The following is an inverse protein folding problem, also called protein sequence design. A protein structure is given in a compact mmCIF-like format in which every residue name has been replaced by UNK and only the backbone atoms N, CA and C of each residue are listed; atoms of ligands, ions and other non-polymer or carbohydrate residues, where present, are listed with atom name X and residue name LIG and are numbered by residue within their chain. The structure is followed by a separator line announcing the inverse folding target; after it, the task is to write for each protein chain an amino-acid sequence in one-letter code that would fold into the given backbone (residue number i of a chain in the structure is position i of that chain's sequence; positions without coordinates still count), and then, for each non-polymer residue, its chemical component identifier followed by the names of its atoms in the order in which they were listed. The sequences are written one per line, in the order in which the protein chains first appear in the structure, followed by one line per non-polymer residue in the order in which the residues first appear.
data_IF_172088608124
#
_entry.id   IF_172088608124
#
_cell.length_a   1.000
_cell.length_b   1.000
_cell.length_c   1.000
_cell.angle_alpha   90.00
_cell.angle_beta   90.00
_cell.angle_gamma   90.00
#
_symmetry.space_group_name_H-M   'P 1'
#
loop_
_entity.id
_entity.type
_entity.pdbx_description
1 polymer ?
#
# COMPACT_ATOMS: atom_id res chain seq x y z
N UNK A 1 -32.43 59.24 -32.14
CA UNK A 1 -31.18 59.40 -31.95
C UNK A 1 -31.71 57.59 -31.45
N UNK A 2 -30.56 56.53 -31.91
CA UNK A 2 -30.28 55.14 -31.80
C UNK A 2 -29.00 55.16 -30.76
N UNK A 3 -29.14 54.89 -29.50
CA UNK A 3 -27.91 54.81 -28.53
C UNK A 3 -27.49 52.95 -28.93
N UNK A 4 -26.34 53.24 -29.63
CA UNK A 4 -25.63 51.33 -29.54
C UNK A 4 -25.86 50.91 -28.15
N UNK A 5 -25.82 49.80 -27.80
CA UNK A 5 -25.68 48.91 -26.96
C UNK A 5 -24.45 48.19 -27.14
N UNK A 6 -23.30 48.22 -25.98
CA UNK A 6 -22.34 47.28 -26.31
C UNK A 6 -22.85 46.12 -25.97
N UNK A 7 -23.00 44.85 -26.20
CA UNK A 7 -23.14 44.00 -24.93
C UNK A 7 -22.14 42.77 -24.39
N UNK A 8 -20.60 42.85 -24.90
CA UNK A 8 -19.62 42.03 -24.48
C UNK A 8 -18.41 43.18 -24.62
N UNK A 9 -17.90 43.89 -23.81
CA UNK A 9 -16.57 44.70 -23.85
C UNK A 9 -15.70 43.53 -23.40
N UNK A 10 -14.90 43.10 -24.16
CA UNK A 10 -13.48 42.15 -23.79
C UNK A 10 -12.87 43.48 -22.62
N UNK A 11 -13.28 43.51 -21.05
CA UNK A 11 -12.36 44.06 -20.06
C UNK A 11 -11.04 43.37 -20.06
N UNK A 12 -9.60 43.51 -20.89
CA UNK A 12 -8.35 43.18 -20.30
C UNK A 12 -8.11 43.92 -19.27
N UNK A 13 -8.08 43.64 -18.19
CA UNK A 13 -7.72 44.18 -16.89
C UNK A 13 -6.48 43.88 -16.99
N UNK A 14 -5.57 44.92 -16.55
CA UNK A 14 -3.85 44.41 -16.21
C UNK A 14 -3.98 43.83 -14.57
N UNK A 15 -3.14 42.71 -14.50
CA UNK A 15 -3.08 42.50 -13.05
C UNK A 15 -1.97 42.75 -13.15
N UNK A 16 -1.67 43.82 -11.39
CA UNK A 16 -0.73 44.36 -11.09
C UNK A 16 0.11 43.31 -10.58
N UNK A 17 1.74 43.13 -10.91
CA UNK A 17 2.51 42.32 -10.11
C UNK A 17 2.01 41.23 -8.82
N UNK A 18 1.33 42.10 -7.85
CA UNK A 18 0.89 42.11 -6.95
C UNK A 18 -0.10 40.70 -6.42
N UNK A 19 -1.16 41.37 -7.59
CA UNK A 19 -2.25 40.49 -7.75
C UNK A 19 -1.80 38.51 -8.82
N UNK A 20 -0.73 39.08 -9.28
CA UNK A 20 0.00 38.01 -10.34
C UNK A 20 0.48 37.18 -9.56
N UNK A 21 1.07 37.43 -8.06
CA UNK A 21 1.40 36.57 -7.17
C UNK A 21 0.63 35.39 -6.81
N UNK A 22 -0.36 36.61 -6.23
CA UNK A 22 -1.80 35.80 -5.99
C UNK A 22 -2.29 34.45 -6.52
N UNK A 23 -2.61 34.73 -7.83
CA UNK A 23 -2.81 33.44 -8.91
C UNK A 23 -1.90 32.38 -9.12
N UNK A 24 -0.43 32.58 -8.61
CA UNK A 24 0.34 32.02 -8.99
C UNK A 24 0.95 31.01 -7.28
N UNK A 25 0.09 31.27 -6.56
CA UNK A 25 -0.02 30.54 -5.03
C UNK A 25 1.08 31.14 -4.19
N UNK A 26 1.01 32.67 -4.09
CA UNK A 26 1.31 33.47 -3.39
C UNK A 26 2.83 33.26 -3.29
N UNK A 27 3.33 34.37 -1.86
CA UNK A 27 4.50 34.84 -1.83
C UNK A 27 4.89 33.68 -0.52
N UNK A 28 4.78 32.57 -0.61
CA UNK A 28 5.43 31.54 0.33
C UNK A 28 7.18 31.35 0.54
N UNK A 29 7.40 32.61 1.34
CA UNK A 29 8.37 33.32 1.36
C UNK A 29 9.27 32.58 2.22
N UNK A 30 9.75 31.25 1.73
CA UNK A 30 10.59 30.58 1.93
C UNK A 30 11.17 29.16 1.80
N UNK A 31 9.52 28.58 1.42
CA UNK A 31 9.85 27.14 0.82
C UNK A 31 8.79 27.20 -0.06
N UNK A 32 8.43 26.70 -1.43
CA UNK A 32 7.72 26.16 -2.01
C UNK A 32 7.19 24.73 -1.37
N UNK A 33 5.86 25.36 -0.49
CA UNK A 33 5.38 24.14 0.01
C UNK A 33 4.44 23.17 -0.67
N UNK A 34 5.75 22.24 -0.60
CA UNK A 34 5.30 20.91 -1.49
C UNK A 34 3.92 20.05 -0.52
N UNK A 35 2.71 20.26 -1.30
CA UNK A 35 1.63 19.62 -0.47
C UNK A 35 1.53 18.33 -0.25
N UNK A 36 2.80 17.69 0.71
CA UNK A 36 2.77 16.28 0.87
C UNK A 36 1.53 15.78 1.50
N UNK A 37 0.32 16.20 1.21
CA UNK A 37 -1.09 15.73 1.53
C UNK A 37 -1.36 14.69 0.35
N UNK A 38 -0.77 15.08 -0.89
CA UNK A 38 -1.29 14.51 -1.94
C UNK A 38 -0.31 13.12 -2.07
N UNK A 39 0.30 12.70 -0.97
CA UNK A 39 1.01 11.47 -0.87
C UNK A 39 0.52 10.00 -0.46
N UNK A 40 -0.48 9.46 -0.97
CA UNK A 40 -1.61 8.44 -0.39
C UNK A 40 -0.57 7.23 -0.88
N UNK A 41 -0.34 6.82 -0.06
CA UNK A 41 0.65 5.39 0.31
C UNK A 41 -0.80 4.16 0.67
N UNK A 42 -0.71 3.67 -0.20
CA UNK A 42 -2.05 2.35 0.54
C UNK A 42 -0.84 1.16 0.19
N UNK A 43 -0.50 0.69 1.17
CA UNK A 43 -0.15 -0.84 1.14
C UNK A 43 -0.84 -2.02 1.59
N UNK A 44 -1.25 -2.59 1.08
CA UNK A 44 -2.07 -3.68 1.03
C UNK A 44 -0.53 -5.08 0.78
N UNK A 45 -0.47 -5.83 2.17
CA UNK A 45 0.13 -7.52 2.33
C UNK A 45 -0.10 -8.18 3.01
N UNK A 46 -1.22 -9.08 1.69
CA UNK A 46 -1.54 -10.58 2.47
C UNK A 46 -1.01 -11.43 2.54
N UNK A 47 -0.88 -12.24 3.59
CA UNK A 47 0.16 -13.34 4.11
C UNK A 47 -0.80 -14.89 4.37
N UNK A 48 -1.13 -15.82 3.30
CA UNK A 48 -1.70 -16.89 3.66
C UNK A 48 -0.50 -17.86 3.96
N UNK A 49 -0.71 -18.72 4.52
CA UNK A 49 0.00 -20.16 4.95
C UNK A 49 -0.89 -21.27 4.96
N UNK A 50 -1.14 -22.44 4.04
CA UNK A 50 -1.67 -23.49 4.83
C UNK A 50 -0.50 -24.50 4.38
N UNK A 51 -1.06 -25.48 5.50
CA UNK A 51 -0.03 -26.57 5.69
C UNK A 51 -1.07 -27.62 6.02
N UNK A 52 -0.60 -29.18 5.22
CA UNK A 52 -0.98 -30.22 5.49
C UNK A 52 -0.10 -31.16 5.51
N UNK A 53 -0.20 -31.98 6.24
CA UNK A 53 0.93 -33.19 6.74
C UNK A 53 0.20 -34.49 7.13
N UNK A 54 -0.22 -34.98 6.63
CA UNK A 54 -0.11 -36.85 6.04
C UNK A 54 0.76 -37.64 6.88
N UNK A 55 0.86 -37.97 7.74
CA UNK A 55 1.59 -38.99 8.12
C UNK A 55 1.02 -40.74 8.37
N UNK A 56 1.43 -41.10 7.78
CA UNK A 56 1.51 -42.81 8.11
C UNK A 56 2.18 -43.62 8.68
N UNK A 57 1.85 -44.69 9.32
CA UNK A 57 3.20 -45.80 9.80
C UNK A 57 2.67 -46.76 9.95
N UNK A 58 2.98 -48.09 9.35
CA UNK A 58 2.40 -49.31 9.63
C UNK A 58 3.60 -49.97 10.14
N UNK A 59 3.50 -50.50 11.44
CA UNK A 59 4.61 -51.37 12.25
C UNK A 59 3.65 -52.15 12.66
N UNK A 60 4.52 -53.91 12.78
CA UNK A 60 3.73 -54.94 12.68
C UNK A 60 2.61 -55.59 11.87
N UNK A 61 2.51 -55.37 11.00
CA UNK A 61 1.50 -55.18 10.26
C UNK A 61 2.09 -56.73 9.29
N UNK A 62 1.00 -57.74 9.58
CA UNK A 62 0.98 -59.24 9.45
C UNK A 62 2.23 -60.20 9.92
N UNK A 63 2.42 -60.22 10.90
CA UNK A 63 3.61 -60.79 11.77
C UNK A 63 2.97 -61.78 12.78
N UNK A 64 3.43 -63.32 12.64
CA UNK A 64 3.37 -63.90 13.53
C UNK A 64 4.68 -64.57 14.28
N UNK A 65 4.55 -64.01 15.58
CA UNK A 65 5.62 -64.61 16.70
C UNK A 65 6.85 -63.46 16.76
N UNK A 66 6.38 -61.75 16.28
CA UNK A 66 7.64 -61.04 16.29
C UNK A 66 7.59 -60.15 17.60
N UNK A 67 8.73 -60.08 18.31
CA UNK A 67 9.27 -59.04 19.44
C UNK A 67 9.96 -57.72 18.84
N UNK A 68 10.26 -56.95 19.92
CA UNK A 68 10.48 -55.82 19.79
C UNK A 68 9.89 -55.10 18.31
N UNK A 69 9.03 -55.09 17.80
CA UNK A 69 8.65 -53.83 16.62
C UNK A 69 8.25 -52.53 17.54
N UNK A 70 9.50 -51.69 17.30
CA UNK A 70 9.26 -50.36 17.24
C UNK A 70 9.15 -49.58 16.16
N UNK A 71 8.57 -48.45 16.45
CA UNK A 71 8.26 -46.93 15.91
C UNK A 71 8.78 -45.88 16.50
N UNK A 72 9.41 -45.01 15.70
CA UNK A 72 9.72 -44.04 16.44
C UNK A 72 9.53 -42.40 15.30
N UNK A 73 8.52 -42.24 15.08
CA UNK A 73 8.09 -41.13 13.65
C UNK A 73 7.36 -40.38 14.93
N UNK A 74 8.37 -38.98 14.35
CA UNK A 74 8.40 -37.54 14.77
C UNK A 74 8.25 -36.21 14.14
N UNK A 75 7.25 -36.64 13.05
CA UNK A 75 7.09 -35.51 12.37
C UNK A 75 6.90 -33.90 12.50
N UNK A 76 7.82 -33.13 12.35
CA UNK A 76 7.62 -31.59 12.86
C UNK A 76 7.41 -30.82 11.38
N UNK A 77 6.05 -30.16 11.34
CA UNK A 77 6.02 -29.74 10.69
C UNK A 77 5.77 -27.71 11.23
N UNK A 78 6.96 -26.83 10.42
CA UNK A 78 6.97 -25.67 11.09
C UNK A 78 6.85 -24.71 9.63
N UNK A 79 5.93 -23.51 10.32
CA UNK A 79 5.96 -22.55 8.76
C UNK A 79 6.32 -20.84 9.54
N UNK A 80 6.55 -20.18 8.56
CA UNK A 80 6.75 -18.99 8.77
C UNK A 80 6.75 -17.91 8.02
N UNK A 81 5.43 -17.39 8.43
CA UNK A 81 4.59 -15.83 7.65
C UNK A 81 5.28 -15.24 8.13
N UNK A 82 6.08 -13.70 7.36
CA UNK A 82 6.39 -12.89 7.89
C UNK A 82 6.56 -11.64 7.34
N UNK A 83 5.66 -10.87 7.37
CA UNK A 83 5.44 -9.08 6.40
C UNK A 83 6.10 -8.49 6.71
N UNK A 84 7.17 -7.83 6.17
CA UNK A 84 7.34 -6.65 6.75
C UNK A 84 7.12 -5.45 5.52
N UNK A 85 6.36 -4.17 6.23
CA UNK A 85 6.28 -3.01 5.30
C UNK A 85 6.80 -1.97 5.83
N UNK A 86 7.62 -1.49 5.09
CA UNK A 86 8.64 -0.13 5.41
C UNK A 86 7.73 1.46 5.32
N UNK A 87 7.14 1.82 5.59
CA UNK A 87 6.73 2.97 5.30
C UNK A 87 7.50 4.46 6.44
N UNK A 88 8.22 5.02 5.27
CA UNK A 88 8.99 5.66 5.53
C UNK A 88 8.34 7.08 5.47
N UNK A 89 7.74 8.27 6.19
CA UNK A 89 7.08 8.88 6.00
C UNK A 89 7.79 10.10 5.67
N UNK A 90 7.44 11.07 4.63
CA UNK A 90 7.84 12.80 4.67
C UNK A 90 8.78 13.06 4.95
#
# INVERSE_FOLDING_TARGET
MNSLMIKDLAVTEELNGHTMSTVRGGNAFYLPAYNFSQFGLSVSAQQLIGQTQNVFNENGNNVAFADDIGSNVKPVQKASNTNTLNVFGA
#
